data_IF_125786186447
#
_entry.id   IF_125786186447
#
_cell.length_a   1.000
_cell.length_b   1.000
_cell.length_c   1.000
_cell.angle_alpha   90.00
_cell.angle_beta   90.00
_cell.angle_gamma   90.00
#
_symmetry.space_group_name_H-M   'P 1'
#
loop_
_entity.id
_entity.type
_entity.pdbx_description
1 polymer ?
#
# COMPACT_ATOMS: atom_id res chain seq x y z
N UNK A 1 -44.39 -1.95 25.05
CA UNK A 1 -44.26 -2.60 23.55
C UNK A 1 -44.72 -1.35 22.59
N UNK A 2 -44.19 -1.94 20.96
CA UNK A 2 -43.75 -3.26 20.62
C UNK A 2 -42.27 -3.34 20.45
N UNK A 3 -41.86 -4.67 21.19
CA UNK A 3 -40.69 -4.85 20.60
C UNK A 3 -40.28 -5.70 19.52
N UNK A 4 -39.38 -4.89 18.13
CA UNK A 4 -39.65 -5.83 16.93
C UNK A 4 -37.66 -5.69 16.31
N UNK A 5 -37.08 -6.49 17.04
CA UNK A 5 -36.79 -7.22 16.27
C UNK A 5 -35.01 -6.58 15.76
N UNK A 6 -33.88 -7.45 16.18
CA UNK A 6 -32.51 -7.37 15.89
C UNK A 6 -32.78 -7.82 14.80
N UNK A 7 -32.83 -7.14 13.25
CA UNK A 7 -32.28 -7.76 12.73
C UNK A 7 -31.22 -7.56 11.32
N UNK A 8 -29.88 -8.12 11.42
CA UNK A 8 -29.44 -8.41 10.80
C UNK A 8 -28.28 -7.04 10.13
N UNK A 9 -27.81 -6.25 10.83
CA UNK A 9 -26.45 -5.61 9.81
C UNK A 9 -25.41 -4.72 10.34
N UNK A 10 -25.47 -4.14 11.51
CA UNK A 10 -24.79 -3.13 11.95
C UNK A 10 -22.97 -3.32 11.58
N UNK A 11 -22.62 -3.41 10.29
CA UNK A 11 -21.51 -3.62 10.09
C UNK A 11 -20.59 -2.97 10.90
N UNK A 12 -20.05 -3.49 11.71
CA UNK A 12 -19.03 -2.43 12.07
C UNK A 12 -17.87 -2.07 11.43
N UNK A 13 -17.55 -0.95 11.59
CA UNK A 13 -16.54 0.19 10.40
C UNK A 13 -15.17 -0.42 11.57
N UNK A 14 -13.79 -1.05 10.69
CA UNK A 14 -12.84 -1.30 10.95
C UNK A 14 -11.77 0.12 10.79
N UNK A 15 -11.60 0.62 11.74
CA UNK A 15 -10.55 1.25 11.86
C UNK A 15 -9.20 0.90 10.76
N UNK A 16 -8.98 2.18 10.08
CA UNK A 16 -7.54 2.36 8.56
C UNK A 16 -6.47 2.46 9.61
N UNK A 17 -6.27 2.91 10.73
CA UNK A 17 -5.10 3.04 11.12
C UNK A 17 -4.64 1.99 12.72
N UNK A 18 -5.54 1.37 13.27
CA UNK A 18 -5.51 0.61 14.24
C UNK A 18 -5.92 -0.66 13.97
N UNK A 19 -7.20 -0.71 13.18
CA UNK A 19 -7.29 -2.20 12.88
C UNK A 19 -8.71 -2.52 13.71
N UNK A 20 -8.46 -1.30 14.73
CA UNK A 20 -9.98 -1.64 15.67
C UNK A 20 -11.24 -1.77 15.19
N UNK A 21 -12.18 -2.65 15.30
CA UNK A 21 -13.44 -2.92 14.89
C UNK A 21 -14.54 -2.00 15.71
N UNK A 22 -14.94 -0.54 14.86
CA UNK A 22 -15.96 -0.16 15.68
C UNK A 22 -17.71 0.40 14.97
N UNK A 23 -18.45 0.77 15.98
CA UNK A 23 -19.98 0.19 16.02
C UNK A 23 -20.02 1.25 14.64
N UNK A 24 -20.68 1.10 13.86
CA UNK A 24 -21.16 1.59 12.16
C UNK A 24 -21.30 3.22 12.04
N UNK A 25 -22.05 3.52 13.40
CA UNK A 25 -22.09 5.04 13.62
C UNK A 25 -21.39 5.97 13.95
N UNK A 26 -20.26 5.37 14.55
CA UNK A 26 -18.97 6.66 14.94
C UNK A 26 -18.25 6.83 13.75
N UNK A 27 -18.04 8.39 14.37
CA UNK A 27 -17.21 9.51 13.04
C UNK A 27 -15.82 8.98 13.26
N UNK A 28 -15.64 8.42 14.37
CA UNK A 28 -14.06 8.26 14.79
C UNK A 28 -13.57 7.42 15.64
N UNK A 29 -12.56 6.73 15.12
CA UNK A 29 -12.36 5.61 16.39
C UNK A 29 -12.46 5.36 17.36
N UNK A 30 -12.96 5.06 18.10
CA UNK A 30 -13.24 5.23 19.76
C UNK A 30 -11.41 4.49 20.36
N UNK A 31 -10.86 3.74 19.72
CA UNK A 31 -9.43 3.68 20.31
C UNK A 31 -8.17 4.59 19.64
N UNK A 32 -8.91 4.99 18.83
CA UNK A 32 -7.08 5.61 18.02
C UNK A 32 -7.62 7.48 18.05
N UNK A 33 -8.87 7.70 17.61
CA UNK A 33 -9.80 8.71 17.99
C UNK A 33 -9.36 9.37 16.08
N UNK A 34 -8.97 8.41 15.26
CA UNK A 34 -9.05 8.62 13.45
C UNK A 34 -10.11 8.61 12.96
N UNK A 35 -10.19 9.39 11.94
CA UNK A 35 -11.75 9.64 11.46
C UNK A 35 -12.00 8.75 10.20
N UNK A 36 -13.37 7.67 10.32
CA UNK A 36 -13.78 6.89 9.94
C UNK A 36 -14.33 6.92 8.50
N UNK A 37 -14.56 7.79 8.13
CA UNK A 37 -15.12 8.56 6.82
C UNK A 37 -14.66 9.07 6.32
N UNK A 38 -14.76 9.52 4.67
CA UNK A 38 -14.15 10.65 4.28
C UNK A 38 -14.83 11.11 2.83
N UNK A 39 -14.71 12.06 2.28
CA UNK A 39 -15.89 12.72 1.19
C UNK A 39 -14.96 12.39 -0.16
N UNK A 40 -15.69 11.18 -0.45
CA UNK A 40 -15.37 11.36 -1.99
C UNK A 40 -14.64 12.29 -3.30
N UNK A 41 -13.88 12.25 -4.20
CA UNK A 41 -13.23 13.60 -4.30
C UNK A 41 -14.05 14.11 -5.94
N UNK A 42 -14.86 12.88 -6.62
CA UNK A 42 -15.22 12.79 -7.63
C UNK A 42 -16.89 13.18 -7.74
N UNK A 43 -17.30 12.31 -6.61
CA UNK A 43 -19.09 12.49 -6.04
C UNK A 43 -19.07 13.30 -5.19
N UNK A 44 -18.45 13.38 -4.27
CA UNK A 44 -19.01 13.80 -2.85
C UNK A 44 -19.85 12.88 -2.11
N UNK A 45 -19.83 11.59 -2.63
CA UNK A 45 -20.39 11.00 -1.32
C UNK A 45 -19.79 10.68 -0.20
N UNK A 46 -20.29 10.71 1.07
CA UNK A 46 -19.75 9.95 2.19
C UNK A 46 -19.21 8.50 1.95
N UNK A 47 -17.83 8.45 2.33
CA UNK A 47 -17.18 7.11 2.29
C UNK A 47 -16.50 6.70 3.00
N UNK A 48 -16.45 5.24 3.78
CA UNK A 48 -15.58 4.64 4.75
C UNK A 48 -14.03 4.40 4.56
N UNK A 49 -13.15 5.01 5.17
CA UNK A 49 -11.97 5.49 5.00
C UNK A 49 -11.51 3.82 4.23
N UNK A 50 -11.61 2.99 5.37
CA UNK A 50 -11.31 1.43 4.71
C UNK A 50 -11.32 1.17 3.70
N UNK A 51 -12.08 1.76 3.24
CA UNK A 51 -12.68 1.30 1.29
C UNK A 51 -12.07 1.76 0.25
N UNK A 52 -10.94 0.78 -0.30
CA UNK A 52 -9.93 1.39 -1.94
C UNK A 52 -11.20 2.17 -3.13
N UNK A 53 -12.74 2.25 -3.00
CA UNK A 53 -13.07 2.55 -4.15
C UNK A 53 -13.97 2.92 -2.94
N UNK A 54 -15.10 3.91 -4.42
CA UNK A 54 -16.07 4.80 -3.67
C UNK A 54 -17.70 3.37 -4.51
N UNK A 55 -18.19 3.57 -3.42
CA UNK A 55 -19.39 2.32 -3.87
C UNK A 55 -20.23 3.27 -5.17
N UNK A 56 -20.20 4.41 -5.10
CA UNK A 56 -21.22 5.46 -5.70
C UNK A 56 -20.54 5.41 -7.26
N UNK A 57 -19.44 6.00 -7.27
CA UNK A 57 -18.88 5.95 -8.41
C UNK A 57 -17.72 5.58 -9.01
N UNK A 58 -17.36 3.98 -8.08
CA UNK A 58 -16.66 3.31 -8.24
C UNK A 58 -15.02 4.44 -8.60
N UNK A 59 -14.69 5.71 -8.06
CA UNK A 59 -13.47 6.20 -7.98
C UNK A 59 -12.64 5.72 -7.17
N UNK A 60 -11.48 5.85 -7.27
CA UNK A 60 -9.97 5.09 -6.14
C UNK A 60 -10.26 6.36 -5.14
N UNK A 61 -10.45 5.84 -3.97
CA UNK A 61 -10.13 6.91 -2.87
C UNK A 61 -8.64 7.11 -2.74
N UNK A 62 -8.10 5.90 -2.23
CA UNK A 62 -6.54 6.19 -1.77
C UNK A 62 -5.61 5.86 -2.63
N UNK A 63 -4.52 6.93 -3.34
CA UNK A 63 -3.98 6.72 -3.91
C UNK A 63 -2.40 6.60 -3.13
N UNK A 64 -2.15 5.20 -3.49
CA UNK A 64 -0.67 4.72 -2.83
C UNK A 64 0.23 5.53 -3.75
N UNK A 65 1.20 6.86 -2.63
CA UNK A 65 2.02 7.60 -3.14
C UNK A 65 3.46 6.49 -3.07
N UNK A 66 3.42 5.08 -2.59
CA UNK A 66 4.29 4.26 -2.77
C UNK A 66 4.22 3.62 -4.36
N UNK A 67 2.81 4.27 -4.76
CA UNK A 67 2.64 3.21 -6.44
C UNK A 67 3.60 3.57 -7.31
N UNK A 68 4.04 5.27 -6.98
CA UNK A 68 4.64 5.62 -7.74
C UNK A 68 5.70 5.65 -8.03
N UNK A 69 6.51 5.44 -6.46
CA UNK A 69 8.12 5.50 -6.25
C UNK A 69 7.95 3.45 -6.83
N UNK A 70 7.38 3.05 -6.16
CA UNK A 70 7.50 1.50 -6.76
C UNK A 70 7.75 1.24 -8.41
N UNK A 71 6.67 2.39 -9.24
CA UNK A 71 6.82 2.05 -10.47
C UNK A 71 8.05 2.83 -10.95
N UNK A 72 8.50 3.91 -10.09
CA UNK A 72 10.28 4.05 -10.55
C UNK A 72 11.20 4.00 -10.25
N UNK A 73 11.10 2.86 -8.92
CA UNK A 73 12.62 1.87 -8.68
C UNK A 73 12.45 0.84 -9.57
N UNK A 74 11.00 0.22 -9.61
CA UNK A 74 11.02 -1.18 -10.21
C UNK A 74 10.51 -1.46 -11.45
N UNK A 75 9.42 0.02 -11.83
CA UNK A 75 9.56 -0.43 -13.44
C UNK A 75 10.63 0.02 -14.95
N UNK A 76 11.70 0.27 -14.33
CA UNK A 76 12.73 0.37 -15.59
C UNK A 76 13.29 -1.62 -15.20
N UNK A 77 12.18 -2.42 -15.67
CA UNK A 77 12.85 -3.51 -16.45
C UNK A 77 13.96 -3.09 -17.35
N UNK A 78 15.17 -2.70 -17.01
CA UNK A 78 16.10 -2.48 -18.16
C UNK A 78 16.29 -3.74 -18.64
N UNK A 79 16.21 -3.81 -20.06
CA UNK A 79 16.25 -4.93 -21.09
C UNK A 79 18.16 -4.90 -20.97
N UNK A 80 18.52 -5.61 -19.85
CA UNK A 80 20.01 -5.88 -19.78
C UNK A 80 20.37 -6.64 -20.91
N UNK A 81 20.90 -6.26 -22.09
CA UNK A 81 21.17 -7.12 -23.30
C UNK A 81 22.04 -7.74 -23.20
N UNK A 82 22.61 -9.30 -23.64
CA UNK A 82 23.17 -10.14 -22.97
C UNK A 82 24.71 -9.32 -22.92
N UNK A 83 24.80 -8.22 -23.96
CA UNK A 83 26.79 -8.43 -23.84
C UNK A 83 26.86 -7.04 -22.50
N UNK A 84 25.43 -6.55 -21.94
CA UNK A 84 26.15 -5.56 -20.73
C UNK A 84 26.23 -6.75 -19.29
N UNK A 85 25.19 -8.01 -19.55
CA UNK A 85 25.64 -9.15 -18.76
C UNK A 85 27.16 -9.39 -18.54
N UNK A 86 27.41 -9.83 -19.80
CA UNK A 86 28.90 -10.17 -19.62
C UNK A 86 30.04 -9.25 -19.49
N UNK A 87 29.69 -8.09 -19.80
CA UNK A 87 30.87 -6.72 -19.14
C UNK A 87 30.28 -6.78 -17.57
N UNK A 88 29.15 -6.79 -16.85
CA UNK A 88 29.21 -6.89 -15.88
C UNK A 88 29.84 -7.85 -14.61
N UNK A 89 29.43 -9.33 -15.70
CA UNK A 89 30.41 -9.85 -14.90
C UNK A 89 31.71 -10.19 -14.67
N UNK A 90 32.35 -9.77 -16.35
CA UNK A 90 33.79 -9.77 -16.52
C UNK A 90 34.33 -8.22 -14.83
N UNK A 91 33.75 -7.89 -14.87
CA UNK A 91 34.03 -6.34 -13.89
C UNK A 91 33.83 -7.13 -12.74
N UNK A 92 33.05 -7.86 -12.18
CA UNK A 92 32.73 -8.23 -11.05
C UNK A 92 34.02 -9.30 -10.68
N UNK A 93 34.14 -10.10 -11.65
CA UNK A 93 34.72 -11.27 -11.27
C UNK A 93 36.14 -10.37 -11.28
N UNK A 94 36.84 -9.67 -11.76
CA UNK A 94 38.36 -9.48 -12.18
C UNK A 94 38.55 -7.90 -10.74
N UNK A 95 37.31 -7.32 -10.01
CA UNK A 95 37.03 -6.99 -9.14
C UNK A 95 37.89 -8.16 -7.68
N UNK A 96 36.85 -9.27 -7.48
CA UNK A 96 37.07 -10.43 -6.91
C UNK A 96 38.25 -11.08 -6.92
N UNK A 97 38.79 -10.93 -8.18
CA UNK A 97 40.08 -11.34 -8.61
C UNK A 97 41.55 -10.34 -7.63
N UNK A 98 41.46 -9.27 -7.82
CA UNK A 98 41.89 -8.24 -7.13
C UNK A 98 42.03 -8.23 -5.60
N UNK A 99 40.69 -8.20 -5.16
CA UNK A 99 40.67 -8.21 -3.62
C UNK A 99 41.09 -9.30 -2.85
N UNK A 100 41.15 -10.71 -4.14
CA UNK A 100 41.54 -11.99 -3.35
C UNK A 100 43.09 -11.80 -3.26
N UNK A 101 43.52 -11.55 -4.29
CA UNK A 101 45.02 -11.07 -4.72
C UNK A 101 45.79 -10.20 -3.41
N UNK A 102 45.37 -9.35 -3.16
CA UNK A 102 45.30 -8.19 -1.87
C UNK A 102 45.51 -8.80 -0.79
N UNK A 103 44.19 -9.34 -0.57
CA UNK A 103 43.90 -10.18 0.96
C UNK A 103 45.18 -11.35 1.29
N UNK A 104 45.49 -12.06 -0.42
CA UNK A 104 46.45 -12.70 -0.41
C UNK A 104 47.86 -12.78 -0.07
N UNK A 105 47.87 -11.05 -0.41
CA UNK A 105 49.68 -10.50 -0.77
C UNK A 105 50.02 -10.02 1.20
N UNK A 106 48.75 -9.97 1.59
CA UNK A 106 48.72 -9.74 3.18
C UNK A 106 49.38 -11.09 4.25
#
# INVERSE_FOLDING_TARGET
MPSKNLVQGEKGLLCPKCTHLNPGDLKQCEYCNSQLFIKCKKCGAKVQRVISKCPECHHRIHKSRFGKLKERLFGKSQKVTLGQAAIMMIVAFGAYKLITMAASKF
#
